data_IF_751430449420
#
_entry.id   IF_751430449420
#
_cell.length_a   1.000
_cell.length_b   1.000
_cell.length_c   1.000
_cell.angle_alpha   90.00
_cell.angle_beta   90.00
_cell.angle_gamma   90.00
#
_symmetry.space_group_name_H-M   'P 1'
#
loop_
_entity.id
_entity.type
_entity.pdbx_description
1 polymer ?
#
# COMPACT_ATOMS: atom_id res chain seq x y z
N UNK A 1 28.67 -74.94 8.45
CA UNK A 1 28.92 -73.53 9.52
C UNK A 1 29.42 -72.87 7.84
N UNK A 2 28.15 -71.30 8.00
CA UNK A 2 28.62 -70.26 6.97
C UNK A 2 27.40 -69.64 7.18
N UNK A 3 27.98 -68.40 8.07
CA UNK A 3 27.27 -67.46 8.87
C UNK A 3 27.20 -65.81 7.44
N UNK A 4 26.14 -66.16 7.25
CA UNK A 4 25.60 -65.02 6.46
C UNK A 4 25.19 -63.08 7.31
N UNK A 5 25.84 -62.54 7.24
CA UNK A 5 26.00 -61.83 7.92
C UNK A 5 25.08 -60.27 7.07
N UNK A 6 24.03 -60.04 7.29
CA UNK A 6 23.32 -58.81 6.81
C UNK A 6 23.52 -57.52 7.48
N UNK A 7 24.22 -57.01 5.79
CA UNK A 7 24.74 -55.56 6.10
C UNK A 7 23.39 -54.65 5.87
N UNK A 8 22.89 -53.93 7.00
CA UNK A 8 21.66 -53.25 7.48
C UNK A 8 22.50 -51.54 6.53
N UNK A 9 22.17 -51.01 5.79
CA UNK A 9 22.33 -50.12 5.28
C UNK A 9 21.74 -48.87 5.81
N UNK A 10 22.14 -48.00 6.82
CA UNK A 10 21.83 -47.03 7.43
C UNK A 10 21.84 -45.61 6.40
N UNK A 11 20.76 -45.59 5.84
CA UNK A 11 20.73 -44.34 5.10
C UNK A 11 20.01 -43.36 6.09
N UNK A 12 21.25 -42.38 6.00
CA UNK A 12 21.07 -41.10 6.34
C UNK A 12 20.19 -40.21 6.28
N UNK A 13 18.77 -40.28 5.86
CA UNK A 13 17.89 -39.04 5.70
C UNK A 13 18.44 -37.63 6.20
N UNK A 14 19.57 -36.78 5.90
CA UNK A 14 19.41 -35.58 5.86
C UNK A 14 18.35 -34.55 5.52
N UNK A 15 17.65 -34.33 6.34
CA UNK A 15 16.20 -33.45 6.42
C UNK A 15 17.83 -31.78 6.04
N UNK A 16 17.31 -31.91 4.75
CA UNK A 16 17.44 -30.45 4.48
C UNK A 16 16.71 -29.13 5.54
N UNK A 17 17.31 -28.20 6.73
CA UNK A 17 17.23 -27.88 7.22
C UNK A 17 16.27 -26.71 6.18
N UNK A 18 15.20 -26.45 6.50
CA UNK A 18 14.17 -25.45 5.76
C UNK A 18 14.96 -24.19 6.20
N UNK A 19 15.76 -23.18 5.40
CA UNK A 19 15.75 -22.04 5.87
C UNK A 19 14.73 -21.47 6.62
N UNK A 20 14.93 -20.60 7.83
CA UNK A 20 13.60 -19.60 7.79
C UNK A 20 14.06 -18.54 6.80
N UNK A 21 12.66 -18.59 6.31
CA UNK A 21 12.49 -17.26 5.63
C UNK A 21 11.92 -16.46 6.41
N UNK A 22 12.86 -15.38 6.53
CA UNK A 22 13.13 -13.93 7.05
C UNK A 22 11.79 -13.56 6.84
N UNK A 23 10.62 -13.20 7.29
CA UNK A 23 9.54 -12.76 6.99
C UNK A 23 9.51 -11.41 7.35
N UNK A 24 9.36 -10.55 6.39
CA UNK A 24 9.67 -9.07 7.00
C UNK A 24 8.73 -8.20 8.05
N UNK A 25 9.54 -7.28 8.74
CA UNK A 25 8.58 -6.90 9.56
C UNK A 25 7.18 -5.93 8.76
N UNK A 26 5.91 -6.48 9.39
CA UNK A 26 4.82 -6.00 8.73
C UNK A 26 4.91 -4.22 8.92
N UNK A 27 4.30 -3.57 7.83
CA UNK A 27 4.16 -2.00 7.82
C UNK A 27 3.74 -1.51 8.76
N UNK A 28 4.36 -0.39 9.01
CA UNK A 28 3.75 0.47 10.79
C UNK A 28 2.35 1.05 10.13
N UNK A 29 1.61 0.78 11.49
CA UNK A 29 0.81 0.80 11.91
C UNK A 29 -0.61 -0.44 11.29
N UNK A 30 -0.25 -1.28 10.34
CA UNK A 30 -1.08 -2.46 10.19
C UNK A 30 -0.94 -3.48 11.81
N UNK A 31 -2.02 -4.37 11.69
CA UNK A 31 -2.79 -5.13 12.67
C UNK A 31 -1.96 -6.50 12.00
N UNK A 32 -1.60 -7.35 13.03
CA UNK A 32 -0.93 -8.69 12.71
C UNK A 32 -2.30 -9.24 12.87
N UNK A 33 -2.74 -10.54 12.48
CA UNK A 33 -4.07 -11.30 11.91
C UNK A 33 -3.61 -12.55 12.30
N UNK A 34 -3.27 -13.64 13.91
CA UNK A 34 -2.63 -14.52 13.49
C UNK A 34 -3.55 -16.02 13.75
N UNK A 35 -3.75 -17.00 13.90
CA UNK A 35 -4.47 -18.31 14.55
C UNK A 35 -4.21 -18.06 15.96
N UNK A 36 -5.48 -17.30 16.54
CA UNK A 36 -5.39 -17.45 17.85
C UNK A 36 -5.48 -16.38 18.98
N UNK A 37 -5.59 -14.81 17.83
CA UNK A 37 -6.35 -13.58 19.38
C UNK A 37 -7.50 -14.16 19.60
N UNK A 38 -7.09 -14.36 21.08
CA UNK A 38 -8.41 -15.22 21.64
C UNK A 38 -9.53 -12.94 21.68
N UNK A 39 -10.51 -14.21 21.33
CA UNK A 39 -11.44 -12.54 21.19
C UNK A 39 -11.41 -11.48 22.67
N UNK A 40 -11.70 -10.11 21.88
CA UNK A 40 -11.10 -9.18 23.15
C UNK A 40 -13.24 -9.58 23.02
N UNK A 41 -13.26 -10.55 24.17
CA UNK A 41 -15.18 -10.56 24.71
C UNK A 41 -15.68 -8.78 24.90
N UNK A 42 -15.60 -8.07 24.24
CA UNK A 42 -16.97 -7.09 24.15
C UNK A 42 -17.74 -8.06 23.73
N UNK A 43 -18.80 -8.38 24.69
CA UNK A 43 -19.92 -8.90 24.82
C UNK A 43 -20.73 -8.01 24.20
N UNK A 44 -21.08 -9.11 22.66
CA UNK A 44 -22.37 -8.55 21.94
C UNK A 44 -23.37 -8.71 22.84
N UNK A 45 -23.97 -6.98 22.82
CA UNK A 45 -25.02 -6.93 23.60
C UNK A 45 -26.59 -8.52 23.09
N UNK A 46 -26.93 -8.42 24.47
CA UNK A 46 -27.85 -10.23 23.38
C UNK A 46 -29.09 -9.05 22.73
N UNK A 47 -29.48 -7.73 22.82
CA UNK A 47 -30.06 -7.48 22.23
C UNK A 47 -29.59 -5.61 21.65
N UNK A 48 -29.62 -5.90 20.60
CA UNK A 48 -29.47 -4.69 19.51
C UNK A 48 -30.36 -3.46 20.52
N UNK A 49 -29.74 -1.98 20.74
CA UNK A 49 -30.23 -0.92 21.83
C UNK A 49 -31.63 -0.72 20.90
N UNK A 50 -32.67 -0.11 21.36
CA UNK A 50 -34.20 0.94 20.90
C UNK A 50 -33.77 2.24 21.41
N UNK A 51 -33.86 3.18 20.66
CA UNK A 51 -33.43 3.41 19.24
C UNK A 51 -32.00 2.95 18.55
N UNK A 52 -31.86 2.50 17.79
CA UNK A 52 -29.87 1.89 17.73
C UNK A 52 -29.04 3.18 17.90
N UNK A 53 -27.97 2.69 17.99
CA UNK A 53 -26.85 3.74 18.15
C UNK A 53 -26.67 4.15 16.74
N UNK A 54 -27.15 5.63 16.71
CA UNK A 54 -27.33 6.58 15.82
C UNK A 54 -26.25 6.81 15.01
N UNK A 55 -24.65 5.75 14.61
CA UNK A 55 -23.49 6.47 13.99
C UNK A 55 -23.78 5.41 12.66
N UNK A 56 -23.54 6.48 11.75
CA UNK A 56 -23.32 5.92 10.21
C UNK A 56 -21.64 5.16 10.67
N UNK A 57 -21.68 4.11 9.71
CA UNK A 57 -20.82 3.13 9.50
C UNK A 57 -20.27 2.69 7.68
N UNK A 58 -19.19 3.35 7.16
CA UNK A 58 -19.64 3.01 5.87
C UNK A 58 -17.86 2.79 5.19
N UNK A 59 -18.20 1.67 4.60
CA UNK A 59 -16.38 1.09 3.36
C UNK A 59 -17.07 1.64 2.29
N UNK A 60 -16.66 3.04 1.39
CA UNK A 60 -17.07 3.33 0.71
C UNK A 60 -16.49 2.61 -0.48
N UNK A 61 -15.52 1.88 -0.27
CA UNK A 61 -14.48 0.98 -1.03
C UNK A 61 -14.14 -0.46 -0.87
N UNK A 62 -14.76 -1.71 -0.99
CA UNK A 62 -14.45 -2.38 -0.20
C UNK A 62 -12.80 -3.21 -0.63
N UNK A 63 -12.46 -4.10 0.47
CA UNK A 63 -10.82 -4.11 0.48
C UNK A 63 -11.00 -5.40 -1.02
N UNK A 64 -9.80 -5.25 -1.31
CA UNK A 64 -9.03 -6.21 -2.22
C UNK A 64 -7.97 -7.08 -1.01
N UNK A 65 -8.29 -8.45 -1.11
CA UNK A 65 -6.72 -8.90 -0.40
C UNK A 65 -5.46 -9.15 -1.62
N UNK A 66 -4.23 -9.37 -0.71
CA UNK A 66 -3.16 -8.96 -2.11
C UNK A 66 -2.02 -10.04 -1.23
N UNK A 67 -1.03 -10.83 -1.44
CA UNK A 67 0.00 -10.82 -0.68
C UNK A 67 1.49 -10.08 -0.90
N UNK A 68 1.39 -9.55 -0.04
CA UNK A 68 3.46 -9.13 0.29
C UNK A 68 4.24 -10.09 1.47
N UNK A 69 5.12 -9.93 1.38
CA UNK A 69 5.94 -10.31 2.03
C UNK A 69 6.18 -11.64 3.30
N UNK A 70 5.27 -12.75 2.23
CA UNK A 70 4.72 -14.14 2.69
C UNK A 70 3.55 -13.78 3.65
N UNK A 71 3.06 -13.01 3.67
CA UNK A 71 0.93 -12.73 4.20
C UNK A 71 0.48 -12.18 3.33
N UNK A 72 -0.49 -11.94 3.59
CA UNK A 72 -1.58 -11.57 2.93
C UNK A 72 -2.39 -10.27 3.37
N UNK A 73 -2.79 -9.18 2.88
CA UNK A 73 -2.91 -8.13 3.84
C UNK A 73 -4.48 -7.83 2.90
N UNK A 74 -5.63 -7.17 3.92
CA UNK A 74 -6.41 -5.92 3.77
C UNK A 74 -6.09 -4.52 3.97
N UNK A 75 -6.42 -3.98 3.20
CA UNK A 75 -6.12 -2.48 3.78
C UNK A 75 -7.47 -1.72 2.98
N UNK A 76 -8.42 -1.16 3.88
CA UNK A 76 -9.84 -0.13 3.61
C UNK A 76 -9.96 0.90 4.65
N UNK A 77 -11.03 1.46 4.37
CA UNK A 77 -11.21 2.38 5.30
C UNK A 77 -12.88 2.52 5.74
N UNK A 78 -12.97 3.10 7.06
CA UNK A 78 -14.07 2.49 7.62
C UNK A 78 -14.52 4.33 8.34
N UNK A 79 -15.20 4.81 7.47
CA UNK A 79 -16.25 6.01 7.96
C UNK A 79 -17.24 6.11 8.59
N UNK A 80 -16.95 6.94 9.71
CA UNK A 80 -17.58 7.13 10.68
C UNK A 80 -18.63 8.35 10.81
N UNK A 81 -19.59 8.77 11.00
CA UNK A 81 -20.56 9.59 11.14
C UNK A 81 -21.40 9.87 12.62
N UNK A 82 -21.11 10.75 13.25
CA UNK A 82 -21.92 11.01 14.27
C UNK A 82 -23.21 11.55 13.82
N UNK A 83 -24.78 10.94 13.68
CA UNK A 83 -25.87 11.80 13.32
C UNK A 83 -27.17 12.10 14.78
N UNK A 84 -25.72 12.37 16.00
CA UNK A 84 -26.54 13.16 17.05
C UNK A 84 -26.11 14.58 17.57
N UNK A 85 -26.90 14.94 18.47
CA UNK A 85 -26.58 16.26 19.31
C UNK A 85 -25.43 16.04 20.03
N UNK A 86 -25.31 14.63 20.94
CA UNK A 86 -24.29 13.86 21.86
C UNK A 86 -23.07 13.97 21.55
N UNK A 87 -21.67 14.15 21.58
CA UNK A 87 -20.77 13.31 21.74
C UNK A 87 -20.38 11.89 21.77
N UNK A 88 -19.90 11.14 20.71
CA UNK A 88 -19.72 9.86 20.44
C UNK A 88 -17.77 9.46 20.95
N UNK A 89 -17.65 9.15 22.30
CA UNK A 89 -16.17 8.66 22.72
C UNK A 89 -16.01 7.39 22.01
N UNK A 90 -15.45 7.16 20.97
CA UNK A 90 -14.74 6.22 20.62
C UNK A 90 -13.57 5.10 21.09
N UNK A 91 -14.14 3.97 21.57
CA UNK A 91 -13.69 3.10 22.68
C UNK A 91 -12.73 1.91 21.91
N UNK A 92 -13.14 1.45 20.71
CA UNK A 92 -12.16 0.79 19.67
C UNK A 92 -13.50 0.44 18.70
N UNK A 93 -12.57 -0.49 17.50
CA UNK A 93 -13.32 -1.13 16.15
C UNK A 93 -12.85 -2.75 16.21
N UNK A 94 -13.75 -3.57 16.55
CA UNK A 94 -13.35 -4.83 16.29
C UNK A 94 -14.09 -4.62 14.82
N UNK A 95 -13.13 -5.72 13.99
CA UNK A 95 -13.33 -6.53 13.13
C UNK A 95 -13.57 -7.48 13.16
N UNK A 96 -14.41 -8.37 12.98
CA UNK A 96 -15.10 -10.01 12.51
C UNK A 96 -15.42 -10.48 11.85
N UNK A 97 -15.04 -11.82 11.81
CA UNK A 97 -15.54 -12.68 10.65
C UNK A 97 -17.28 -13.28 10.20
N UNK A 98 -18.44 -12.71 9.58
CA UNK A 98 -19.38 -12.68 10.46
C UNK A 98 -20.08 -14.09 9.99
N UNK A 99 -19.52 -14.49 8.87
CA UNK A 99 -19.82 -16.37 8.58
C UNK A 99 -18.96 -17.28 9.20
N UNK A 100 -18.36 -17.14 10.38
CA UNK A 100 -17.68 -17.48 11.38
C UNK A 100 -18.77 -18.34 12.51
N UNK A 101 -18.71 -20.01 13.00
CA UNK A 101 -19.26 -20.02 14.41
C UNK A 101 -19.00 -18.89 15.52
N UNK A 102 -20.13 -18.11 15.86
CA UNK A 102 -20.01 -17.16 17.46
C UNK A 102 -19.55 -15.56 16.49
N UNK A 103 -19.39 -15.58 15.23
CA UNK A 103 -18.78 -14.09 14.86
C UNK A 103 -17.18 -13.73 14.78
N UNK A 104 -16.24 -14.74 15.35
CA UNK A 104 -15.12 -14.85 15.91
C UNK A 104 -14.17 -13.30 14.95
N UNK A 105 -13.65 -12.44 16.67
CA UNK A 105 -13.04 -11.62 16.01
C UNK A 105 -11.81 -12.48 15.35
N UNK A 106 -11.72 -10.57 14.44
CA UNK A 106 -10.20 -10.56 13.70
C UNK A 106 -9.39 -10.13 13.76
N UNK A 107 -9.39 -8.58 14.25
CA UNK A 107 -8.66 -7.67 14.75
C UNK A 107 -9.78 -6.73 15.68
N UNK A 108 -8.74 -6.28 16.90
CA UNK A 108 -9.72 -5.35 17.49
C UNK A 108 -8.53 -4.04 17.73
N UNK A 109 -8.90 -3.22 17.13
CA UNK A 109 -8.50 -2.11 17.66
C UNK A 109 -8.94 -0.89 18.46
N UNK A 110 -7.81 -0.31 19.82
CA UNK A 110 -8.60 0.69 20.86
C UNK A 110 -6.98 1.06 21.33
N UNK A 111 -7.56 2.29 22.36
CA UNK A 111 -6.12 3.38 22.57
C UNK A 111 -5.81 3.68 21.66
N UNK A 112 -4.29 4.10 21.99
CA UNK A 112 -3.50 4.62 20.84
C UNK A 112 -3.24 4.22 19.51
N UNK A 113 -3.42 2.78 19.48
CA UNK A 113 -2.91 1.63 18.36
C UNK A 113 -4.24 2.48 17.30
N UNK A 114 -5.82 2.64 18.04
CA UNK A 114 -6.87 2.85 17.12
C UNK A 114 -6.56 4.39 17.02
N UNK A 115 -6.36 5.54 17.48
CA UNK A 115 -6.12 7.05 17.29
C UNK A 115 -5.38 7.26 16.62
N UNK A 116 -4.16 7.02 16.36
CA UNK A 116 -3.33 7.43 15.26
C UNK A 116 -3.72 6.89 13.95
N UNK A 117 -4.63 5.98 13.72
CA UNK A 117 -5.77 5.82 12.53
C UNK A 117 -6.91 6.24 12.06
N UNK A 118 -7.05 7.25 13.15
CA UNK A 118 -8.31 7.89 12.75
C UNK A 118 -8.10 9.36 12.73
N UNK A 119 -8.85 9.72 11.27
CA UNK A 119 -8.69 11.04 10.56
C UNK A 119 -9.73 11.82 10.67
N UNK A 120 -9.94 13.03 11.66
CA UNK A 120 -11.23 13.74 11.50
C UNK A 120 -11.59 14.52 10.02
N UNK A 121 -12.57 14.48 9.15
CA UNK A 121 -12.88 15.21 8.46
C UNK A 121 -13.52 16.63 8.84
N UNK A 122 -12.58 17.46 8.33
CA UNK A 122 -12.96 19.35 8.38
C UNK A 122 -12.44 19.53 10.00
N UNK A 123 -11.67 19.17 10.59
CA UNK A 123 -11.15 19.50 11.94
C UNK A 123 -9.54 19.04 11.83
N UNK A 124 -8.98 19.57 12.58
CA UNK A 124 -7.18 19.15 12.55
C UNK A 124 -7.17 18.19 13.42
N UNK A 125 -7.55 17.38 14.44
CA UNK A 125 -7.26 16.30 15.35
C UNK A 125 -8.38 16.13 15.91
N UNK A 126 -8.45 14.72 16.75
CA UNK A 126 -9.35 14.22 17.52
C UNK A 126 -8.56 14.19 18.80
N UNK A 127 -8.85 14.95 19.72
CA UNK A 127 -8.06 15.09 21.24
C UNK A 127 -7.65 13.96 21.95
N UNK A 128 -6.95 13.59 22.87
CA UNK A 128 -6.58 12.13 23.44
C UNK A 128 -7.60 11.52 24.00
N UNK A 129 -8.62 12.29 23.83
CA UNK A 129 -9.43 11.27 23.90
C UNK A 129 -10.47 11.30 22.81
N UNK A 130 -10.51 10.65 21.51
CA UNK A 130 -11.23 10.70 20.53
C UNK A 130 -13.16 10.68 20.80
N UNK A 131 -13.31 11.92 20.53
CA UNK A 131 -14.88 11.97 20.61
C UNK A 131 -15.49 12.26 19.01
N UNK A 132 -16.78 11.80 18.32
CA UNK A 132 -17.50 12.61 17.44
C UNK A 132 -18.12 12.99 17.94
N UNK A 133 -18.13 14.52 17.79
CA UNK A 133 -18.71 15.44 18.35
C UNK A 133 -20.33 15.47 16.85
N UNK A 134 -21.31 16.26 17.64
CA UNK A 134 -22.36 16.23 16.48
C UNK A 134 -22.38 16.79 15.04
N UNK A 135 -22.79 16.01 14.00
CA UNK A 135 -22.29 16.09 13.03
C UNK A 135 -21.19 15.70 12.36
N UNK A 136 -19.97 15.20 13.62
CA UNK A 136 -18.42 15.30 12.97
C UNK A 136 -18.51 13.81 12.74
N UNK A 137 -17.25 13.60 11.44
CA UNK A 137 -17.30 12.50 10.74
C UNK A 137 -15.36 12.06 11.12
N UNK A 138 -15.23 11.06 11.40
CA UNK A 138 -14.02 10.68 10.95
C UNK A 138 -13.77 9.41 10.18
N UNK A 139 -12.31 9.16 9.30
CA UNK A 139 -12.05 7.98 9.08
C UNK A 139 -10.78 7.26 9.50
N UNK A 140 -11.35 6.04 9.79
CA UNK A 140 -10.46 5.19 10.60
C UNK A 140 -9.55 4.57 9.34
N UNK A 141 -8.33 4.33 9.11
CA UNK A 141 -7.38 3.86 8.11
C UNK A 141 -6.94 2.16 8.41
N UNK A 142 -7.78 1.07 8.08
CA UNK A 142 -6.97 -0.37 8.71
C UNK A 142 -6.35 -0.62 7.46
N UNK A 143 -5.61 -1.44 8.17
CA UNK A 143 -4.36 -2.21 7.75
C UNK A 143 -4.14 -3.92 8.11
N UNK A 144 -4.78 -4.69 7.70
CA UNK A 144 -4.53 -6.36 8.52
C UNK A 144 -3.83 -6.97 8.17
N UNK A 145 -2.65 -7.88 8.51
CA UNK A 145 -1.91 -8.81 8.00
C UNK A 145 -2.10 -9.96 8.68
N UNK A 146 -2.80 -10.96 7.55
CA UNK A 146 -3.17 -12.61 8.07
C UNK A 146 -1.68 -13.61 7.64
N UNK A 147 -1.06 -13.67 9.26
CA UNK A 147 0.11 -14.07 9.51
C UNK A 147 -0.33 -15.62 8.33
N UNK A 148 0.69 -17.13 8.11
CA UNK A 148 1.09 -18.26 8.30
C UNK A 148 0.18 -18.75 7.30
N UNK A 149 -0.09 -18.26 6.45
CA UNK A 149 -0.99 -18.86 5.11
C UNK A 149 -2.28 -18.22 5.66
N UNK A 150 -3.03 -17.94 6.22
CA UNK A 150 -4.25 -17.60 6.50
C UNK A 150 -4.77 -16.76 5.71
N UNK A 151 -6.02 -16.60 5.21
CA UNK A 151 -6.13 -15.85 3.93
C UNK A 151 -7.81 -14.82 4.54
N UNK A 152 -7.85 -13.77 4.30
CA UNK A 152 -8.61 -12.95 4.76
C UNK A 152 -10.51 -13.67 4.17
N UNK A 153 -11.00 -13.73 5.08
CA UNK A 153 -12.84 -14.09 4.83
C UNK A 153 -13.20 -13.37 3.30
N UNK A 154 -14.09 -13.91 3.08
CA UNK A 154 -14.90 -12.98 1.91
C UNK A 154 -15.68 -12.09 2.49
N UNK A 155 -16.19 -11.79 4.07
CA UNK A 155 -16.85 -11.24 4.53
C UNK A 155 -16.49 -10.58 5.67
N UNK A 156 -16.84 -9.30 6.05
CA UNK A 156 -15.95 -8.75 7.34
C UNK A 156 -17.57 -7.91 7.89
N UNK A 157 -17.07 -7.88 8.89
CA UNK A 157 -18.24 -6.97 10.05
C UNK A 157 -17.46 -5.97 10.82
N UNK A 158 -18.20 -4.75 11.42
CA UNK A 158 -17.43 -3.83 11.77
C UNK A 158 -18.78 -3.77 13.33
N UNK A 159 -17.78 -3.66 14.64
CA UNK A 159 -18.31 -3.06 16.15
C UNK A 159 -17.51 -1.94 16.42
N UNK A 160 -18.35 -0.83 16.55
CA UNK A 160 -18.02 0.60 16.36
C UNK A 160 -18.10 0.46 18.23
N UNK A 161 -16.89 0.05 19.16
CA UNK A 161 -17.50 -0.17 20.58
C UNK A 161 -17.03 0.92 20.99
N UNK A 162 -18.05 1.92 21.97
CA UNK A 162 -18.37 3.14 22.47
C UNK A 162 -18.47 3.41 23.97
N UNK A 163 -18.15 4.33 24.84
CA UNK A 163 -19.02 4.59 25.90
C UNK A 163 -20.15 3.80 26.19
N UNK A 164 -20.66 2.44 26.98
CA UNK A 164 -21.64 2.15 27.05
C UNK A 164 -22.57 1.69 26.15
N UNK A 165 -21.95 1.74 25.09
CA UNK A 165 -22.49 0.80 23.60
C UNK A 165 -21.82 0.39 22.52
N UNK A 166 -22.51 -0.30 21.42
CA UNK A 166 -21.59 -0.88 20.66
C UNK A 166 -23.02 -0.95 19.16
N UNK A 167 -21.85 0.37 18.00
CA UNK A 167 -22.63 0.21 16.30
C UNK A 167 -21.86 -1.10 15.81
N UNK A 168 -23.19 -1.12 15.69
CA UNK A 168 -22.99 -2.60 14.71
C UNK A 168 -23.24 -2.42 13.03
N UNK A 169 -21.96 -1.88 12.53
CA UNK A 169 -22.11 -2.01 11.11
C UNK A 169 -22.17 -2.82 10.00
N UNK A 170 -22.35 -2.13 8.84
CA UNK A 170 -23.11 -3.31 7.53
C UNK A 170 -21.65 -4.57 7.41
N UNK A 171 -22.20 -5.44 7.10
CA UNK A 171 -21.27 -6.48 6.63
C UNK A 171 -21.12 -6.15 5.12
N UNK A 172 -19.15 -6.33 4.69
CA UNK A 172 -18.95 -6.10 3.30
C UNK A 172 -18.33 -7.22 3.23
N UNK A 173 -17.90 -7.22 1.43
CA UNK A 173 -17.44 -8.29 0.93
C UNK A 173 -15.67 -8.15 0.98
N UNK A 174 -14.99 -9.07 0.80
CA UNK A 174 -13.16 -8.95 0.50
C UNK A 174 -12.93 -9.17 -0.64
N UNK A 175 -12.59 -8.79 -1.49
CA UNK A 175 -12.36 -9.35 -3.05
C UNK A 175 -10.75 -10.26 -2.97
N UNK A 176 -11.43 -11.22 -3.60
CA UNK A 176 -10.25 -12.34 -3.93
C UNK A 176 -9.86 -12.43 -5.30
N UNK A 177 -10.27 -11.80 -6.55
CA UNK A 177 -10.11 -11.81 -7.89
C UNK A 177 -8.29 -11.95 -8.35
N UNK A 178 -8.10 -12.72 -9.45
CA UNK A 178 -7.07 -12.50 -9.37
C UNK A 178 -6.12 -11.01 -9.69
N UNK A 179 -5.06 -10.90 -9.21
CA UNK A 179 -4.77 -9.46 -9.38
C UNK A 179 -3.84 -9.50 -10.68
N UNK A 180 -3.95 -8.39 -11.20
CA UNK A 180 -2.82 -8.06 -12.56
C UNK A 180 -1.11 -8.03 -11.77
N UNK A 181 -0.34 -8.99 -12.34
CA UNK A 181 1.18 -9.22 -12.21
C UNK A 181 1.34 -8.36 -13.58
N UNK A 182 2.62 -7.77 -12.78
CA UNK A 182 3.16 -6.57 -13.61
C UNK A 182 4.58 -7.07 -13.41
N UNK A 183 5.48 -5.70 -15.11
CA UNK A 183 6.91 -5.71 -14.49
C UNK A 183 7.33 -4.78 -13.75
N UNK A 184 8.64 -5.10 -13.43
CA UNK A 184 8.92 -3.57 -12.84
C UNK A 184 8.66 -2.31 -13.28
N UNK A 185 8.52 -0.90 -12.80
CA UNK A 185 8.22 0.21 -13.92
C UNK A 185 9.65 0.57 -13.55
N UNK A 186 10.78 0.39 -12.77
CA UNK A 186 11.90 0.66 -13.09
C UNK A 186 12.41 -0.62 -13.53
N UNK A 187 14.42 -0.14 -13.68
CA UNK A 187 15.46 -1.31 -13.86
C UNK A 187 16.44 -1.47 -13.04
N UNK A 188 17.25 -2.75 -12.68
CA UNK A 188 18.53 -2.00 -11.72
C UNK A 188 17.77 -2.52 -10.25
N UNK A 189 19.46 -2.04 -9.39
CA UNK A 189 19.21 -2.41 -8.01
C UNK A 189 18.85 -1.00 -7.76
N UNK A 190 19.04 -0.96 -6.00
CA UNK A 190 19.48 0.36 -5.16
C UNK A 190 17.82 0.54 -4.74
N UNK A 191 16.86 0.23 -5.26
CA UNK A 191 15.44 0.61 -4.92
C UNK A 191 14.81 0.29 -3.64
N UNK A 192 14.14 1.17 -3.08
CA UNK A 192 13.30 1.49 -2.35
C UNK A 192 11.93 1.66 -2.73
N UNK A 193 11.08 0.56 -2.28
CA UNK A 193 9.53 0.87 -2.40
C UNK A 193 8.83 1.37 -1.29
N UNK A 194 8.87 2.92 -1.36
CA UNK A 194 8.56 3.85 -0.45
C UNK A 194 7.04 4.62 -0.48
N UNK A 195 6.64 4.88 0.57
CA UNK A 195 5.39 5.30 0.92
C UNK A 195 4.10 4.50 0.49
N UNK A 196 5.19 2.72 0.69
CA UNK A 196 3.55 1.98 0.27
C UNK A 196 2.82 1.64 1.36
N UNK A 197 2.10 0.07 1.59
CA UNK A 197 1.51 -0.15 2.93
C UNK A 197 1.74 0.73 3.90
N UNK A 198 1.74 1.54 4.68
CA UNK A 198 2.16 1.50 6.05
C UNK A 198 1.29 2.72 5.80
N UNK A 199 0.22 2.34 7.31
CA UNK A 199 -0.85 3.86 7.30
C UNK A 199 -0.01 4.77 7.92
N UNK A 200 1.56 5.45 8.57
CA UNK A 200 1.87 6.60 8.46
C UNK A 200 2.34 7.33 7.03
N UNK A 201 2.82 6.63 6.13
CA UNK A 201 2.36 7.12 4.88
C UNK A 201 1.56 7.80 4.67
N UNK A 202 1.98 9.42 3.91
CA UNK A 202 1.05 10.19 3.04
C UNK A 202 0.26 9.81 2.01
N UNK A 203 0.87 8.97 1.45
CA UNK A 203 -0.11 8.07 0.40
C UNK A 203 -1.47 7.68 1.10
N UNK A 204 -1.56 7.12 2.12
CA UNK A 204 -2.54 5.91 2.70
C UNK A 204 -3.71 6.70 3.16
N UNK A 205 -3.14 8.04 3.55
CA UNK A 205 -4.19 8.65 4.33
C UNK A 205 -4.91 9.57 3.23
N UNK A 206 -4.37 9.59 1.74
CA UNK A 206 -4.22 10.83 1.12
C UNK A 206 -5.87 10.81 0.52
N UNK A 207 -6.78 10.75 1.18
CA UNK A 207 -8.49 11.15 1.05
C UNK A 207 -8.70 12.34 0.36
N UNK A 208 -9.07 12.48 -1.08
CA UNK A 208 -9.50 13.82 -1.66
C UNK A 208 -10.43 13.84 -2.30
N UNK A 209 -10.91 15.13 -2.52
CA UNK A 209 -12.25 14.79 -3.24
C UNK A 209 -11.76 15.63 -4.74
N UNK A 210 -12.53 14.50 -5.46
CA UNK A 210 -12.45 14.85 -6.67
C UNK A 210 -12.98 14.41 -7.67
N UNK A 211 -14.13 15.72 -8.98
CA UNK A 211 -15.07 14.89 -9.50
C UNK A 211 -16.34 14.75 -8.53
N UNK A 212 -16.53 15.41 -7.44
CA UNK A 212 -17.75 15.32 -6.42
C UNK A 212 -17.57 13.74 -5.49
N UNK A 213 -16.51 13.02 -5.75
CA UNK A 213 -15.98 11.87 -5.21
C UNK A 213 -15.08 12.02 -3.78
N UNK A 214 -15.20 11.55 -2.96
CA UNK A 214 -13.97 11.45 -2.05
C UNK A 214 -13.35 9.85 -2.33
N UNK A 215 -12.55 9.94 -2.52
CA UNK A 215 -11.10 8.68 -3.20
C UNK A 215 -10.36 8.62 -2.24
N UNK A 216 -9.10 7.54 -2.64
CA UNK A 216 -7.42 7.33 -2.17
C UNK A 216 -6.84 6.57 -3.65
N UNK A 217 -6.61 7.91 -4.62
CA UNK A 217 -6.44 6.80 -6.05
C UNK A 217 -4.55 6.38 -5.42
N UNK A 218 -4.26 7.00 -4.45
CA UNK A 218 -2.40 6.69 -3.77
C UNK A 218 -2.69 5.18 -2.83
N UNK A 219 -4.20 5.02 -2.65
CA UNK A 219 -4.10 3.78 -1.72
C UNK A 219 -2.90 2.38 -1.73
N UNK A 220 -2.21 2.29 -3.07
CA UNK A 220 -1.16 1.31 -3.35
C UNK A 220 0.01 2.01 -4.33
N UNK A 221 0.17 3.28 -3.96
CA UNK A 221 0.87 4.13 -4.63
C UNK A 221 2.20 3.86 -4.20
N UNK A 222 3.51 3.52 -4.59
CA UNK A 222 4.92 3.55 -4.36
C UNK A 222 5.83 4.73 -5.04
N UNK A 223 6.45 5.62 -4.09
CA UNK A 223 7.30 6.14 -4.56
C UNK A 223 9.01 4.94 -4.64
N UNK A 224 8.81 5.44 -6.15
CA UNK A 224 10.44 4.33 -6.48
C UNK A 224 11.62 5.45 -6.16
N UNK A 225 12.16 5.45 -4.84
CA UNK A 225 13.53 5.87 -5.15
C UNK A 225 14.72 5.06 -4.72
N UNK A 226 16.19 5.73 -4.87
CA UNK A 226 17.23 4.67 -5.20
C UNK A 226 17.85 5.48 -4.02
N UNK A 227 18.82 4.53 -3.10
CA UNK A 227 19.53 4.55 -1.84
C UNK A 227 20.59 3.53 -1.75
N UNK A 228 22.02 4.51 -1.89
CA UNK A 228 23.26 3.78 -2.45
C UNK A 228 23.93 4.12 -0.91
N UNK A 229 24.28 2.76 -0.57
CA UNK A 229 24.98 3.16 0.86
C UNK A 229 24.49 4.05 2.04
N UNK A 230 23.21 3.66 1.99
CA UNK A 230 21.78 5.01 3.03
C UNK A 230 21.37 6.11 2.31
N UNK A 231 22.08 6.50 1.84
CA UNK A 231 21.74 7.75 1.01
C UNK A 231 21.26 8.15 -0.25
N UNK A 232 20.42 8.96 -0.36
CA UNK A 232 18.95 9.09 -1.76
C UNK A 232 20.24 10.21 -2.12
N UNK A 233 20.96 10.74 -1.98
CA UNK A 233 21.78 11.80 -3.37
C UNK A 233 22.91 11.14 -2.94
N UNK A 234 24.17 11.95 -3.38
CA UNK A 234 25.27 12.51 -3.00
C UNK A 234 26.07 13.83 -3.65
N UNK A 235 26.34 15.22 -3.08
CA UNK A 235 26.56 16.24 -3.40
C UNK A 235 25.47 17.14 -3.16
N UNK A 236 25.33 18.23 -4.31
CA UNK A 236 24.44 19.36 -3.83
C UNK A 236 23.06 18.83 -3.32
N UNK A 237 22.05 18.99 -2.77
CA UNK A 237 20.53 18.49 -2.37
C UNK A 237 19.85 19.60 -3.37
N UNK A 238 20.60 20.42 -3.51
CA UNK A 238 19.34 21.44 -4.52
C UNK A 238 19.81 21.21 -5.97
N UNK A 239 20.52 20.44 -6.33
CA UNK A 239 20.43 19.83 -7.83
C UNK A 239 20.09 18.61 -7.65
N UNK A 240 18.69 18.35 -9.12
CA UNK A 240 18.08 16.82 -9.38
C UNK A 240 19.06 15.91 -9.68
N UNK A 241 20.40 16.41 -10.02
CA UNK A 241 20.89 15.86 -10.67
C UNK A 241 22.14 14.78 -9.71
N UNK A 242 21.80 15.30 -8.21
CA UNK A 242 22.83 14.68 -7.13
C UNK A 242 22.05 13.73 -6.82
N UNK A 243 20.82 13.40 -7.28
CA UNK A 243 19.51 12.13 -6.43
C UNK A 243 20.29 10.94 -7.80
N UNK A 244 20.32 9.89 -6.64
CA UNK A 244 20.77 7.97 -7.56
C UNK A 244 19.25 8.09 -7.73
N UNK A 245 18.09 8.18 -7.89
CA UNK A 245 17.00 7.69 -8.73
C UNK A 245 17.06 8.69 -10.30
N UNK A 246 17.38 10.18 -10.11
CA UNK A 246 17.20 11.08 -11.39
C UNK A 246 17.71 11.06 -12.40
N UNK A 247 17.03 10.36 -14.02
CA UNK A 247 17.15 10.42 -15.21
C UNK A 247 17.23 8.66 -15.17
N UNK A 248 16.94 7.62 -14.36
CA UNK A 248 16.71 6.07 -14.25
C UNK A 248 15.45 5.93 -15.53
N UNK A 249 16.11 4.79 -15.86
CA UNK A 249 14.65 4.30 -17.14
C UNK A 249 13.62 3.63 -16.28
N UNK A 250 12.71 4.70 -16.51
CA UNK A 250 10.81 4.23 -16.39
C UNK A 250 10.75 3.10 -17.59
N UNK A 251 10.24 2.02 -17.36
CA UNK A 251 9.99 1.16 -18.41
C UNK A 251 8.24 0.74 -17.90
N UNK A 252 7.77 0.25 -19.19
CA UNK A 252 5.97 -0.44 -19.08
C UNK A 252 5.94 -1.18 -18.56
N UNK A 253 4.82 -1.42 -17.47
CA UNK A 253 4.99 -2.93 -16.72
C UNK A 253 4.16 -4.05 -17.40
N UNK A 254 3.57 -3.17 -18.55
CA UNK A 254 3.00 -4.51 -19.12
C UNK A 254 2.59 -4.11 -20.74
N UNK A 255 2.10 -5.09 -21.21
CA UNK A 255 1.41 -4.70 -22.66
C UNK A 255 0.48 -3.61 -22.75
N UNK A 256 0.35 -2.41 -23.54
CA UNK A 256 -0.82 -1.98 -23.15
C UNK A 256 -0.77 -0.87 -23.94
N UNK A 257 -1.91 0.04 -23.99
CA UNK A 257 -1.90 1.27 -24.61
C UNK A 257 -1.64 2.48 -24.04
N UNK A 258 -0.76 2.89 -24.13
CA UNK A 258 -0.83 4.77 -23.95
C UNK A 258 -1.97 5.71 -23.70
N UNK A 259 -2.43 5.65 -22.99
CA UNK A 259 -3.77 6.85 -23.23
C UNK A 259 -3.42 8.32 -22.47
N UNK A 260 -2.61 8.18 -21.71
CA UNK A 260 -1.56 9.90 -21.62
C UNK A 260 -0.52 9.76 -21.66
N UNK A 261 0.05 10.79 -22.44
CA UNK A 261 1.64 11.61 -22.10
C UNK A 261 1.44 12.64 -22.28
N UNK A 262 1.85 13.02 -21.06
CA UNK A 262 2.12 14.64 -20.89
C UNK A 262 3.77 15.04 -20.44
N UNK A 263 4.24 16.08 -21.02
CA UNK A 263 5.57 16.09 -20.69
C UNK A 263 5.56 17.76 -21.31
N UNK A 264 6.99 18.68 -20.76
CA UNK A 264 6.79 20.00 -20.74
C UNK A 264 6.71 21.06 -19.32
N UNK A 265 6.22 20.22 -18.34
CA UNK A 265 6.81 20.67 -16.52
C UNK A 265 8.16 20.60 -16.72
N UNK A 266 8.71 21.85 -15.69
CA UNK A 266 10.19 21.53 -15.51
C UNK A 266 10.24 21.15 -13.73
N UNK A 267 11.35 20.20 -13.46
CA UNK A 267 11.89 19.98 -12.62
C UNK A 267 11.94 20.96 -11.26
N UNK A 268 11.47 20.81 -10.46
CA UNK A 268 11.34 21.13 -8.77
C UNK A 268 12.93 21.32 -8.56
N UNK A 269 13.17 22.28 -8.03
CA UNK A 269 14.28 22.46 -7.07
C UNK A 269 13.70 21.59 -5.78
N UNK A 270 14.55 20.37 -5.33
CA UNK A 270 14.63 19.38 -4.31
C UNK A 270 14.36 20.38 -3.11
N UNK A 271 13.42 20.09 -2.73
CA UNK A 271 13.22 20.57 -0.90
C UNK A 271 14.32 20.44 0.14
N UNK A 272 14.68 21.66 0.56
CA UNK A 272 15.95 21.33 1.81
C UNK A 272 15.16 21.70 3.15
N UNK A 273 16.05 22.05 3.79
CA UNK A 273 15.52 22.60 5.46
C UNK A 273 15.14 24.31 4.89
N UNK A 274 15.80 24.85 4.10
CA UNK A 274 15.23 26.14 3.39
C UNK A 274 13.72 26.39 3.22
N UNK A 275 13.16 25.22 2.78
CA UNK A 275 11.90 25.42 2.11
C UNK A 275 11.72 24.38 0.57
N UNK A 276 10.43 24.83 0.40
CA UNK A 276 10.07 24.27 -0.82
C UNK A 276 9.45 24.96 -1.60
N UNK A 277 9.48 24.72 -2.97
CA UNK A 277 8.55 25.75 -3.78
C UNK A 277 8.14 24.98 -5.08
N UNK A 278 7.03 24.78 -5.35
CA UNK A 278 7.14 23.56 -7.09
C UNK A 278 7.47 24.91 -8.10
N UNK A 279 8.25 24.37 -9.41
CA UNK A 279 8.44 25.00 -10.31
C UNK A 279 6.81 25.89 -11.09
N UNK A 280 5.87 25.07 -10.97
CA UNK A 280 4.34 25.88 -11.41
C UNK A 280 3.45 25.37 -10.20
N UNK A 281 2.58 26.53 -10.50
CA UNK A 281 1.69 26.66 -9.71
C UNK A 281 0.91 24.95 -9.46
N UNK A 282 0.37 24.59 -8.58
CA UNK A 282 -0.25 23.29 -8.13
C UNK A 282 -1.75 23.11 -8.50
N UNK A 283 -2.19 22.44 -9.52
CA UNK A 283 -3.45 22.10 -10.23
C UNK A 283 -3.55 20.93 -10.50
N UNK A 284 -5.14 20.48 -10.58
CA UNK A 284 -5.50 18.79 -10.77
C UNK A 284 -4.70 18.69 -12.87
N UNK A 285 -4.32 19.73 -13.30
CA UNK A 285 -3.28 19.53 -14.30
C UNK A 285 -1.96 19.24 -14.13
N UNK A 286 -1.51 19.97 -13.40
CA UNK A 286 -0.03 19.71 -13.02
C UNK A 286 0.71 19.22 -11.87
N UNK A 287 -0.24 18.48 -10.95
CA UNK A 287 0.45 17.64 -10.00
C UNK A 287 0.93 16.62 -10.00
N UNK A 288 0.82 15.86 -11.06
CA UNK A 288 1.45 14.65 -11.83
C UNK A 288 2.46 14.80 -12.49
N UNK A 289 2.85 16.36 -12.65
CA UNK A 289 4.08 16.49 -13.33
C UNK A 289 3.87 16.04 -15.25
N UNK A 290 5.27 15.75 -15.25
CA UNK A 290 5.31 14.87 -16.80
C UNK A 290 5.12 13.49 -16.15
N UNK A 291 4.08 12.97 -16.87
CA UNK A 291 3.47 11.88 -16.89
C UNK A 291 3.05 10.89 -18.26
N UNK A 292 2.73 9.82 -17.78
CA UNK A 292 2.33 8.60 -18.76
C UNK A 292 1.46 7.37 -17.84
N UNK A 293 0.23 7.14 -18.32
CA UNK A 293 -0.97 6.52 -18.27
C UNK A 293 -1.10 5.50 -19.45
N UNK A 294 -1.35 4.29 -18.74
CA UNK A 294 -1.20 2.93 -19.47
C UNK A 294 -2.47 2.24 -18.88
N UNK A 295 -3.50 2.32 -20.13
CA UNK A 295 -4.27 1.35 -19.76
C UNK A 295 -4.41 0.27 -19.62
N UNK A 296 -4.13 -1.08 -19.06
CA UNK A 296 -4.11 -1.92 -18.73
C UNK A 296 -5.04 -3.20 -19.17
N UNK A 297 -6.31 -2.90 -19.34
CA UNK A 297 -7.41 -3.33 -20.02
C UNK A 297 -8.16 -3.50 -18.33
N UNK A 298 -9.46 -4.23 -18.54
CA UNK A 298 -10.42 -4.53 -17.18
C UNK A 298 -10.85 -3.06 -16.44
N UNK A 299 -10.47 -2.16 -16.83
CA UNK A 299 -10.64 -1.01 -16.34
C UNK A 299 -9.21 -0.54 -15.18
N UNK A 300 -8.59 -0.79 -15.58
CA UNK A 300 -7.24 -0.84 -14.75
C UNK A 300 -6.19 0.19 -15.22
N UNK A 301 -5.94 0.98 -14.81
CA UNK A 301 -4.76 1.74 -15.29
C UNK A 301 -3.59 2.10 -14.49
N UNK A 302 -2.43 1.95 -14.43
CA UNK A 302 -1.26 2.52 -14.48
C UNK A 302 -0.55 3.81 -14.47
N UNK A 303 -0.68 4.57 -13.71
CA UNK A 303 0.15 6.03 -13.83
C UNK A 303 1.46 5.91 -13.00
N UNK A 304 2.45 6.73 -14.21
CA UNK A 304 4.02 7.16 -14.01
C UNK A 304 3.95 8.41 -13.97
N UNK A 305 4.15 9.41 -12.62
CA UNK A 305 3.94 10.81 -12.67
C UNK A 305 5.58 11.16 -12.08
N UNK A 306 5.57 12.21 -12.12
CA UNK A 306 7.05 13.09 -11.90
C UNK A 306 8.33 12.77 -12.63
N UNK A 307 7.89 12.55 -14.10
CA UNK A 307 9.13 12.07 -15.00
C UNK A 307 9.85 13.18 -15.54
N UNK A 308 11.28 13.24 -15.93
CA UNK A 308 11.87 13.72 -16.05
C UNK A 308 11.50 15.16 -17.89
N UNK A 309 11.56 16.18 -17.36
CA UNK A 309 11.47 17.09 -18.92
C UNK A 309 12.11 16.29 -19.82
N UNK A 310 10.86 16.46 -20.95
CA UNK A 310 11.68 16.29 -22.27
C UNK A 310 12.45 14.74 -22.81
N UNK A 311 12.07 13.81 -21.53
CA UNK A 311 12.08 12.41 -21.53
C UNK A 311 11.30 11.28 -22.13
N UNK A 312 9.94 11.87 -22.15
CA UNK A 312 9.00 10.68 -23.20
C UNK A 312 9.48 10.16 -24.06
N UNK A 313 8.63 8.78 -24.57
CA UNK A 313 9.61 8.01 -25.49
C UNK A 313 8.12 7.67 -26.45
N UNK A 314 7.16 7.83 -25.59
CA UNK A 314 5.66 7.68 -26.59
C UNK A 314 4.66 8.65 -26.66
N UNK A 315 3.65 8.73 -27.22
CA UNK A 315 3.04 9.65 -27.34
C UNK A 315 1.21 8.94 -26.43
N UNK A 316 0.10 9.84 -26.26
CA UNK A 316 -0.67 9.29 -26.32
C UNK A 316 -1.51 8.60 -27.56
N UNK A 317 -2.28 7.11 -27.30
CA UNK A 317 -2.22 6.27 -28.62
C UNK A 317 -1.91 5.38 -29.14
N UNK A 318 -0.10 5.49 -28.52
CA UNK A 318 1.02 4.39 -28.60
C UNK A 318 0.42 3.41 -27.99
N UNK A 319 1.16 1.70 -28.84
CA UNK A 319 1.06 0.78 -27.49
C UNK A 319 2.27 -0.09 -27.77
N UNK A 320 2.84 -0.34 -26.25
CA UNK A 320 3.63 -0.46 -25.96
C UNK A 320 3.75 -2.12 -25.17
N UNK A 321 4.90 -2.86 -25.17
CA UNK A 321 5.48 -4.26 -24.62
C UNK A 321 5.83 -3.80 -23.31
N UNK A 322 5.67 -4.49 -22.55
CA UNK A 322 6.32 -4.76 -21.09
C UNK A 322 7.84 -4.80 -21.24
N UNK A 323 8.45 -4.10 -20.37
CA UNK A 323 9.80 -3.59 -20.15
C UNK A 323 10.25 -2.67 -21.51
N UNK A 324 9.55 -2.11 -22.29
CA UNK A 324 9.44 -0.88 -23.37
C UNK A 324 10.18 0.36 -22.33
N UNK A 325 11.14 1.17 -22.64
CA UNK A 325 10.86 2.70 -22.30
C UNK A 325 9.95 3.79 -22.64
N UNK A 326 9.40 3.98 -21.23
CA UNK A 326 8.93 5.01 -21.76
C UNK A 326 9.17 6.63 -21.12
N UNK A 327 10.20 6.58 -20.47
CA UNK A 327 10.44 7.85 -19.95
C UNK A 327 11.64 7.62 -18.89
N UNK A 328 11.92 8.87 -18.56
CA UNK A 328 13.29 8.63 -17.31
C UNK A 328 12.73 8.86 -15.69
N UNK A 329 12.94 9.23 -14.78
CA UNK A 329 12.81 9.59 -13.32
C UNK A 329 13.11 10.67 -13.17
N UNK A 330 12.37 12.06 -13.19
CA UNK A 330 12.50 13.39 -12.77
C UNK A 330 12.50 13.68 -11.62
N UNK A 331 11.41 15.23 -11.35
CA UNK A 331 11.01 15.45 -10.18
C UNK A 331 9.87 17.07 -10.21
N UNK A 332 9.36 16.86 -11.50
CA UNK A 332 8.09 17.55 -12.02
C UNK A 332 7.04 17.61 -11.14
N UNK A 333 5.78 17.82 -11.11
CA UNK A 333 4.63 18.32 -10.46
C UNK A 333 4.91 18.43 -9.01
N UNK A 334 3.97 17.66 -8.44
CA UNK A 334 3.59 17.43 -6.46
C UNK A 334 5.33 16.76 -6.48
N UNK A 335 6.54 16.82 -6.65
CA UNK A 335 7.85 16.27 -6.39
C UNK A 335 8.59 17.05 -5.04
N UNK A 336 8.85 16.71 -4.13
CA UNK A 336 9.67 17.18 -3.12
C UNK A 336 11.38 16.68 -3.30
N UNK A 337 11.59 15.71 -4.10
CA UNK A 337 12.69 15.19 -4.57
C UNK A 337 12.67 13.98 -5.76
N UNK A 338 13.74 13.96 -6.58
CA UNK A 338 13.46 12.73 -7.54
C UNK A 338 13.45 11.44 -7.14
N UNK A 339 12.07 10.96 -7.32
CA UNK A 339 11.53 9.34 -7.60
C UNK A 339 10.87 9.70 -8.52
N UNK A 340 10.45 8.11 -8.71
CA UNK A 340 9.16 7.71 -9.62
C UNK A 340 8.08 7.55 -8.86
N UNK A 341 6.80 8.29 -8.77
CA UNK A 341 5.58 7.77 -8.05
C UNK A 341 5.01 6.99 -8.93
N UNK A 342 4.29 5.84 -8.79
CA UNK A 342 3.56 4.95 -9.32
C UNK A 342 2.39 4.19 -8.75
N UNK A 343 1.23 4.26 -9.24
CA UNK A 343 0.14 3.48 -8.91
C UNK A 343 -1.03 3.08 -9.78
N UNK A 344 -1.24 2.10 -9.62
CA UNK A 344 -2.70 1.57 -10.53
C UNK A 344 -3.47 2.10 -9.65
N UNK A 345 -5.02 2.42 -10.46
CA UNK A 345 -6.24 2.70 -10.30
C UNK A 345 -7.41 2.21 -11.25
N UNK A 346 -8.24 2.18 -10.64
CA UNK A 346 -9.42 2.20 -11.47
C UNK A 346 -10.25 2.77 -12.28
N UNK A 347 -9.51 3.87 -12.75
CA UNK A 347 -9.70 4.72 -13.47
C UNK A 347 -8.37 5.58 -13.93
N UNK A 348 -8.27 6.85 -14.98
CA UNK A 348 -7.10 7.01 -15.89
C UNK A 348 -6.82 8.65 -14.76
N UNK A 349 -7.60 9.09 -14.00
CA UNK A 349 -7.55 9.93 -12.87
C UNK A 349 -6.52 9.82 -11.78
N UNK A 350 -5.28 10.42 -11.92
CA UNK A 350 -4.14 10.78 -11.09
C UNK A 350 -4.88 10.80 -9.46
N UNK A 351 -5.77 11.56 -8.83
CA UNK A 351 -6.64 11.97 -7.75
C UNK A 351 -8.07 11.62 -8.24
N UNK A 352 -8.94 10.95 -8.92
CA UNK A 352 -10.01 11.12 -9.31
C UNK A 352 -10.31 9.82 -9.59
N UNK A 353 -9.48 8.64 -8.87
CA UNK A 353 -9.65 7.38 -9.40
C UNK A 353 -9.85 6.78 -7.94
N UNK A 354 -9.88 5.53 -7.53
CA UNK A 354 -9.30 4.48 -6.12
C UNK A 354 -8.13 3.59 -6.59
N UNK A 355 -7.41 3.84 -5.82
CA UNK A 355 -6.23 2.83 -5.84
C UNK A 355 -6.59 1.60 -5.63
N UNK A 356 -6.09 0.59 -6.43
CA UNK A 356 -6.18 -0.80 -6.55
C UNK A 356 -4.93 -1.92 -6.62
N UNK A 357 -4.76 -2.71 -5.75
CA UNK A 357 -3.37 -3.60 -5.23
C UNK A 357 -3.29 -4.00 -6.67
N UNK A 358 -1.64 -4.30 -6.87
CA UNK A 358 -1.19 -5.11 -8.39
C UNK A 358 0.11 -5.45 -7.40
N UNK A 359 0.36 -6.84 -8.48
CA UNK A 359 1.73 -7.47 -7.94
C UNK A 359 2.82 -7.40 -9.03
N UNK A 360 3.99 -7.26 -8.67
CA UNK A 360 5.29 -7.55 -9.23
C UNK A 360 5.21 -9.39 -9.40
N UNK A 361 5.83 -9.45 -10.67
CA UNK A 361 6.62 -10.30 -11.48
C UNK A 361 7.08 -11.13 -10.73
N UNK A 362 8.25 -10.24 -10.64
CA UNK A 362 9.84 -10.97 -9.86
C UNK A 362 10.96 -9.47 -9.47
N UNK A 363 10.97 -9.96 -8.16
CA UNK A 363 11.81 -9.39 -7.51
C UNK A 363 13.14 -10.04 -6.22
N UNK A 364 13.77 -9.08 -6.17
CA UNK A 364 14.77 -9.49 -4.74
C UNK A 364 15.38 -8.46 -4.51
N UNK A 365 15.04 -8.58 -2.35
CA UNK A 365 15.47 -8.09 -1.49
C UNK A 365 16.83 -8.10 -0.80
N UNK A 366 17.24 -7.26 -0.52
CA UNK A 366 17.98 -7.81 0.68
C UNK A 366 18.00 -7.80 2.17
N UNK A 367 18.43 -8.51 2.78
CA UNK A 367 17.69 -9.09 4.35
C UNK A 367 18.60 -8.53 5.34
N UNK A 368 18.18 -8.27 6.29
CA UNK A 368 19.31 -7.67 7.52
C UNK A 368 20.56 -8.27 7.49
N UNK A 369 20.79 -9.75 6.94
CA UNK A 369 21.91 -10.32 7.42
C UNK A 369 22.98 -10.08 6.36
N UNK A 370 22.36 -9.25 5.12
CA UNK A 370 22.88 -8.68 4.10
C UNK A 370 22.94 -9.66 2.94
N UNK A 371 21.79 -11.13 2.95
CA UNK A 371 21.34 -11.93 1.50
C UNK A 371 20.88 -11.10 1.08
N UNK A 372 20.79 -12.08 -0.43
CA UNK A 372 19.58 -11.90 -1.68
C UNK A 372 18.71 -12.82 -1.23
N UNK A 373 17.14 -12.66 -1.25
CA UNK A 373 16.19 -13.19 -1.54
C UNK A 373 14.71 -12.77 -2.27
N UNK A 374 14.26 -13.95 -2.98
CA UNK A 374 13.91 -14.12 -4.17
C UNK A 374 12.41 -14.11 -3.99
N UNK A 375 11.17 -12.88 -4.79
CA UNK A 375 10.02 -12.63 -4.42
C UNK A 375 9.77 -12.56 -5.67
N UNK A 376 8.48 -13.38 -5.77
CA UNK A 376 7.38 -13.66 -7.21
C UNK A 376 5.92 -13.06 -6.78
N UNK A 377 5.19 -12.44 -7.73
CA UNK A 377 3.89 -12.36 -7.85
C UNK A 377 3.70 -12.00 -6.50
N UNK A 378 3.75 -10.77 -5.86
CA UNK A 378 3.82 -10.27 -4.60
C UNK A 378 3.55 -8.28 -4.82
N UNK A 379 2.78 -7.59 -3.71
CA UNK A 379 3.39 -6.42 -3.59
C UNK A 379 4.59 -6.11 -2.88
N UNK A 380 5.35 -5.30 -3.34
CA UNK A 380 6.71 -4.84 -2.41
C UNK A 380 6.35 -3.80 -1.36
N UNK A 381 6.63 -4.28 -0.59
CA UNK A 381 6.92 -3.86 0.79
C UNK A 381 8.67 -3.07 0.74
N UNK A 382 8.29 -1.71 1.84
CA UNK A 382 9.13 -0.40 1.59
C UNK A 382 10.56 -0.43 2.60
N UNK A 383 10.66 -1.65 3.13
CA UNK A 383 11.65 -1.41 4.37
C UNK A 383 12.90 -2.19 3.99
N UNK A 384 12.98 -2.74 2.81
CA UNK A 384 14.17 -3.55 2.24
C UNK A 384 14.36 -2.92 0.68
N UNK A 385 16.16 -3.04 0.92
CA UNK A 385 16.52 -2.51 -0.89
C UNK A 385 15.98 -3.68 -1.82
N UNK A 386 15.79 -3.12 -3.17
CA UNK A 386 15.31 -4.07 -4.21
C UNK A 386 16.02 -4.21 -5.05
N UNK A 387 15.97 -5.05 -5.88
CA UNK A 387 16.33 -5.48 -7.06
C UNK A 387 15.82 -5.88 -7.97
N UNK A 388 15.75 -5.43 -9.04
CA UNK A 388 14.99 -6.23 -10.29
C UNK A 388 15.90 -6.55 -12.09
N UNK A 389 16.83 -6.93 -11.49
CA UNK A 389 18.34 -7.55 -12.12
C UNK A 389 17.50 -9.10 -12.59
N UNK A 390 17.85 -9.74 -13.37
CA UNK A 390 17.79 -11.08 -13.43
C UNK A 390 18.78 -11.85 -12.18
N UNK A 391 18.58 -12.66 -11.87
CA UNK A 391 19.19 -13.64 -10.99
C UNK A 391 20.77 -13.61 -11.41
N UNK A 392 20.87 -13.98 -12.62
CA UNK A 392 22.47 -14.61 -13.30
C UNK A 392 23.08 -12.77 -13.49
N UNK A 393 22.85 -11.87 -13.41
CA UNK A 393 22.84 -10.28 -13.53
C UNK A 393 23.44 -10.09 -12.36
N UNK A 394 23.71 -10.38 -11.00
CA UNK A 394 24.03 -9.88 -9.67
C UNK A 394 25.30 -9.70 -9.66
N UNK A 395 26.72 -10.07 -10.83
CA UNK A 395 28.31 -10.56 -10.33
C UNK A 395 28.82 -9.50 -11.44
N UNK A 396 28.22 -8.31 -11.90
CA UNK A 396 29.39 -7.44 -12.37
C UNK A 396 29.66 -6.46 -11.43
N UNK A 397 30.62 -5.89 -10.84
CA UNK A 397 31.21 -5.11 -9.79
C UNK A 397 31.15 -3.46 -10.50
#
# INVERSE_FOLDING_TARGET
MVSTTVLACLLASTAAAAGRVDTPPIPAGCESVGRGTAPATARVPGEPPFPPVQLEIRTPFEPTAFPAGGRNYLVYELHLQNFTEAPMALRGIEVFDPDSAEGRSIATLAGPGLFDKLVPIGAETLGSDPSLGSDQRAVAFLCLAFDGGSTPPNRIGHRVLLDGAVAIGPTIGTHHDPLKVLGPPVRGTDWIADNGLSITAHHRKGLVVAGGLAQISRRYAIDWKRSRDGAFFAGDARAVRSYHAYGADVVAVADAAVVLAKDGFPDNIPRTAAGFETAVPMTMETVAGNAVVLDLGDGQFAYYAHLKPGSLRVRTGDRVRRGQPLAKVGNSGDSRWPHLHFQVTNGPGILASEGIPYLIDHYRTRTASGDWESHAHEFPLGDRVIDFRAPDSAEQP
#
